data_IF_590541530547
#
_entry.id   IF_590541530547
#
_cell.length_a   1.000
_cell.length_b   1.000
_cell.length_c   1.000
_cell.angle_alpha   90.00
_cell.angle_beta   90.00
_cell.angle_gamma   90.00
#
_symmetry.space_group_name_H-M   'P 1'
#
loop_
_entity.id
_entity.type
_entity.pdbx_description
1 polymer ?
#
# COMPACT_ATOMS: atom_id res chain seq x y z
N UNK A 1 32.80 -2.29 3.86
CA UNK A 1 33.96 -3.34 4.16
C UNK A 1 33.16 -4.34 4.56
N UNK A 2 34.07 -5.66 3.70
CA UNK A 2 33.72 -6.59 4.27
C UNK A 2 34.17 -7.04 5.93
N UNK A 3 32.94 -7.58 6.89
CA UNK A 3 33.64 -7.92 8.15
C UNK A 3 32.44 -9.22 8.39
N UNK A 4 33.93 -10.18 8.86
CA UNK A 4 33.28 -11.50 8.83
C UNK A 4 32.19 -11.72 7.59
N UNK A 5 32.52 -11.78 6.47
CA UNK A 5 31.81 -12.56 5.32
C UNK A 5 30.60 -11.30 5.00
N UNK A 6 29.71 -10.32 5.61
CA UNK A 6 28.92 -9.28 5.42
C UNK A 6 29.50 -7.96 4.74
N UNK A 7 29.01 -7.67 3.89
CA UNK A 7 29.08 -6.07 3.40
C UNK A 7 28.65 -5.09 4.42
N UNK A 8 29.35 -4.64 5.15
CA UNK A 8 28.90 -3.78 6.19
C UNK A 8 29.75 -2.01 5.63
N UNK A 9 28.58 -1.17 6.12
CA UNK A 9 28.90 0.30 6.16
C UNK A 9 29.98 0.93 7.07
N UNK A 10 30.97 0.28 6.96
CA UNK A 10 32.27 0.58 8.25
C UNK A 10 32.60 2.03 8.39
N UNK A 11 32.48 2.87 7.41
CA UNK A 11 32.72 4.03 8.03
C UNK A 11 31.59 5.07 8.72
N UNK A 12 30.73 4.78 7.88
CA UNK A 12 29.64 5.25 8.55
C UNK A 12 28.83 5.00 9.99
N UNK A 13 28.61 3.76 9.81
CA UNK A 13 28.22 2.89 11.21
C UNK A 13 28.50 2.73 12.07
N UNK A 14 30.28 2.65 12.05
CA UNK A 14 31.18 1.95 13.16
C UNK A 14 32.07 2.52 13.44
N UNK A 15 32.65 3.19 12.30
CA UNK A 15 33.41 4.75 13.00
C UNK A 15 33.42 5.96 13.03
N UNK A 16 32.01 6.40 12.50
CA UNK A 16 31.05 7.62 12.95
C UNK A 16 29.80 7.67 13.80
N UNK A 17 29.08 6.62 13.80
CA UNK A 17 28.57 5.99 14.91
C UNK A 17 27.09 6.24 14.12
N UNK A 18 27.00 6.49 12.98
CA UNK A 18 25.75 7.34 12.19
C UNK A 18 25.16 5.98 12.30
N UNK A 19 23.61 6.02 12.79
CA UNK A 19 22.53 5.03 12.26
C UNK A 19 22.10 5.74 10.66
N UNK A 20 22.25 5.35 10.11
CA UNK A 20 21.22 5.22 8.68
C UNK A 20 19.89 5.53 9.03
N UNK A 21 19.24 6.60 8.45
CA UNK A 21 18.38 7.13 8.78
C UNK A 21 17.05 5.78 7.98
N UNK A 22 16.32 5.11 8.59
CA UNK A 22 15.50 4.33 7.33
C UNK A 22 14.47 5.13 6.49
N UNK A 23 14.70 4.52 4.93
CA UNK A 23 14.07 5.40 4.09
C UNK A 23 12.40 5.62 4.26
N UNK A 24 11.62 6.32 3.67
CA UNK A 24 10.53 6.67 3.29
C UNK A 24 10.03 5.04 2.24
N UNK A 25 10.73 4.27 2.05
CA UNK A 25 10.34 3.43 0.88
C UNK A 25 10.32 2.48 1.84
N UNK A 26 11.75 2.32 2.71
CA UNK A 26 11.41 1.16 3.84
C UNK A 26 10.00 1.08 5.16
N UNK A 27 9.91 2.41 5.49
CA UNK A 27 9.18 2.38 5.91
C UNK A 27 7.80 1.95 5.42
N UNK A 28 7.13 2.84 4.58
CA UNK A 28 5.71 2.00 3.57
C UNK A 28 5.99 0.67 3.31
N UNK A 29 6.91 0.26 2.82
CA UNK A 29 7.27 -1.30 3.05
C UNK A 29 6.88 -1.85 3.67
N UNK A 30 6.62 -1.55 5.25
CA UNK A 30 6.46 -2.43 6.38
C UNK A 30 5.14 -1.75 6.63
N UNK A 31 4.82 -0.78 6.38
CA UNK A 31 2.93 -1.12 6.30
C UNK A 31 2.53 -1.64 5.21
N UNK A 32 3.22 -2.33 4.08
CA UNK A 32 2.62 -2.85 3.34
C UNK A 32 2.52 -4.36 3.86
N UNK A 33 3.87 -4.98 4.66
CA UNK A 33 3.77 -6.05 5.17
C UNK A 33 2.88 -6.31 6.10
N UNK A 34 2.95 -5.46 7.31
CA UNK A 34 1.95 -5.45 8.55
C UNK A 34 0.54 -5.29 8.03
N UNK A 35 0.15 -4.51 6.43
CA UNK A 35 -1.08 -4.81 6.12
C UNK A 35 -1.38 -6.45 5.95
N UNK A 36 -0.76 -6.46 5.01
CA UNK A 36 -0.73 -7.88 4.31
C UNK A 36 -0.71 -8.94 5.34
N UNK A 37 -0.02 -9.09 6.80
CA UNK A 37 -0.08 -10.19 7.65
C UNK A 37 -1.13 -10.01 8.24
N UNK A 38 -1.56 -8.90 8.96
CA UNK A 38 -3.25 -8.60 9.57
C UNK A 38 -3.86 -9.60 8.72
N UNK A 39 -4.63 -8.82 7.33
CA UNK A 39 -5.23 -8.96 6.33
C UNK A 39 -5.41 -10.18 6.39
N UNK A 40 -4.47 -11.23 5.96
CA UNK A 40 -4.69 -12.84 6.45
C UNK A 40 -5.12 -13.07 7.56
N UNK A 41 -4.83 -13.04 8.52
CA UNK A 41 -4.67 -13.78 9.56
C UNK A 41 -6.42 -13.08 10.08
N UNK A 42 -7.23 -12.02 9.72
CA UNK A 42 -8.45 -11.88 9.99
C UNK A 42 -9.65 -11.65 8.97
N UNK A 43 -8.98 -12.77 8.04
CA UNK A 43 -10.24 -13.17 6.43
C UNK A 43 -10.34 -11.76 5.72
N UNK A 44 -9.14 -10.83 6.16
CA UNK A 44 -9.90 -10.15 4.90
C UNK A 44 -8.89 -9.89 3.63
N UNK A 45 -9.30 -10.05 2.75
CA UNK A 45 -8.64 -9.89 0.84
C UNK A 45 -7.27 -9.03 1.04
N UNK A 46 -6.02 -9.77 0.80
CA UNK A 46 -5.11 -9.04 0.66
C UNK A 46 -5.10 -7.83 -0.13
N UNK A 47 -5.74 -7.80 -1.71
CA UNK A 47 -5.45 -7.33 -2.24
C UNK A 47 -6.55 -5.99 -2.13
N UNK A 48 -7.59 -6.11 -1.18
CA UNK A 48 -8.34 -4.93 -1.33
C UNK A 48 -7.64 -4.43 -0.23
N UNK A 49 -7.02 -5.24 0.54
CA UNK A 49 -6.45 -4.47 1.96
C UNK A 49 -5.26 -3.57 1.54
N UNK A 50 -4.31 -3.88 0.67
CA UNK A 50 -3.07 -3.07 0.04
C UNK A 50 -3.70 -1.93 -0.85
N UNK A 51 -4.68 -2.73 -1.50
CA UNK A 51 -5.91 -1.02 -2.31
C UNK A 51 -6.04 -0.04 -1.35
N UNK A 52 -7.17 0.07 -0.78
CA UNK A 52 -7.38 0.78 0.39
C UNK A 52 -5.58 1.14 0.99
N UNK A 53 -4.85 0.97 1.76
CA UNK A 53 -3.83 1.35 1.82
C UNK A 53 -3.14 2.16 0.79
N UNK A 54 -2.79 1.88 -0.28
CA UNK A 54 -2.32 2.76 -0.64
C UNK A 54 -3.34 3.72 -1.58
N UNK A 55 -4.74 3.94 -1.03
CA UNK A 55 -5.72 5.01 -1.94
C UNK A 55 -5.17 6.18 -0.03
N UNK A 56 -4.97 5.38 1.17
CA UNK A 56 -4.98 6.19 2.09
C UNK A 56 -3.70 6.75 2.22
N UNK A 57 -2.65 6.24 1.74
CA UNK A 57 -1.28 6.96 1.37
C UNK A 57 -1.48 8.16 0.20
N UNK A 58 -2.35 7.66 -0.74
CA UNK A 58 -2.31 9.04 -2.18
C UNK A 58 -3.16 9.98 -1.48
N UNK A 59 -4.29 9.92 -0.50
CA UNK A 59 -5.23 10.50 0.00
C UNK A 59 -4.44 11.70 1.22
N UNK A 60 -3.71 11.16 1.58
CA UNK A 60 -2.93 11.47 2.99
C UNK A 60 -1.81 12.60 2.25
N UNK A 61 -1.10 12.38 0.88
CA UNK A 61 0.09 13.36 0.49
C UNK A 61 -0.58 14.28 -0.41
N UNK A 62 -1.91 13.95 -0.88
CA UNK A 62 -3.02 15.00 -1.29
C UNK A 62 -2.78 16.63 -0.58
N UNK A 63 -2.87 15.75 0.54
CA UNK A 63 -3.40 16.97 1.93
C UNK A 63 -2.24 17.55 2.76
N UNK A 64 -1.38 16.51 2.98
CA UNK A 64 0.00 16.63 4.18
C UNK A 64 1.52 16.03 3.86
N UNK A 65 2.77 16.36 3.37
CA UNK A 65 3.65 15.77 3.55
C UNK A 65 4.44 14.84 4.32
N UNK A 66 3.37 14.32 4.73
CA UNK A 66 3.53 12.72 6.28
C UNK A 66 2.35 12.21 5.85
N UNK A 67 2.91 10.71 5.93
CA UNK A 67 2.21 9.43 6.24
C UNK A 67 2.01 8.93 7.37
N UNK A 68 0.69 9.05 8.48
CA UNK A 68 -0.17 8.49 9.42
C UNK A 68 -0.29 6.78 9.07
N UNK A 69 0.80 6.33 9.87
CA UNK A 69 0.17 4.41 9.72
C UNK A 69 -1.24 4.19 10.62
N UNK A 70 -1.49 5.22 11.40
CA UNK A 70 -2.39 4.85 12.64
C UNK A 70 -3.64 4.80 11.84
N UNK A 71 -3.64 6.20 10.96
CA UNK A 71 -4.77 6.47 9.91
C UNK A 71 -5.17 5.58 9.07
N UNK A 72 -3.98 5.03 8.21
CA UNK A 72 -4.05 4.10 7.21
C UNK A 72 -4.78 2.63 8.10
N UNK A 73 -4.06 2.23 8.59
CA UNK A 73 -4.85 1.03 9.84
C UNK A 73 -6.42 1.33 9.84
N UNK A 74 -6.75 2.61 10.89
CA UNK A 74 -8.08 2.87 10.56
C UNK A 74 -8.63 2.73 9.79
N UNK A 75 -8.43 3.28 8.25
CA UNK A 75 -9.30 3.23 7.16
C UNK A 75 -9.44 1.78 6.31
N UNK A 76 -8.31 0.91 6.54
CA UNK A 76 -8.09 -0.46 5.87
C UNK A 76 -8.51 -1.61 6.63
N UNK A 77 -9.02 -1.17 7.82
CA UNK A 77 -9.53 -2.27 8.79
C UNK A 77 -10.76 -1.27 9.55
N UNK A 78 -11.54 -0.89 8.90
CA UNK A 78 -12.58 -0.07 9.06
C UNK A 78 -13.85 -1.00 10.03
N UNK A 79 -13.71 -1.91 9.00
CA UNK A 79 -14.90 -3.16 9.21
C UNK A 79 -14.76 -4.34 10.51
N UNK A 80 -13.30 -4.23 10.62
CA UNK A 80 -12.65 -4.95 11.23
C UNK A 80 -12.03 -4.84 12.86
N UNK A 81 -12.62 -4.28 13.86
CA UNK A 81 -11.88 -4.06 15.28
C UNK A 81 -11.05 -4.69 15.89
N UNK A 82 -11.16 -6.27 15.43
CA UNK A 82 -9.84 -7.20 15.92
C UNK A 82 -8.43 -6.53 15.02
N UNK A 83 -8.71 -6.78 13.87
CA UNK A 83 -7.95 -6.63 12.66
C UNK A 83 -7.02 -5.22 13.04
N UNK A 84 -7.76 -4.29 13.42
CA UNK A 84 -7.56 -2.63 13.55
C UNK A 84 -6.44 -2.52 15.25
N UNK A 85 -7.20 -3.21 16.12
CA UNK A 85 -5.91 -3.36 17.22
C UNK A 85 -5.10 -4.16 16.97
N UNK A 86 -5.15 -5.31 16.28
CA UNK A 86 -3.19 -5.93 15.73
C UNK A 86 -2.77 -4.88 15.09
N UNK A 87 -3.31 -4.14 13.94
CA UNK A 87 -2.49 -3.10 13.08
C UNK A 87 -1.59 -1.84 14.27
N UNK A 88 -2.89 -1.72 15.24
CA UNK A 88 -2.04 -0.37 16.39
C UNK A 88 -1.34 -1.52 17.46
N UNK A 89 -1.14 -2.36 17.69
CA UNK A 89 0.03 -2.69 18.61
C UNK A 89 1.03 -2.76 17.86
N UNK A 90 1.30 -3.07 16.62
CA UNK A 90 2.50 -2.98 15.25
C UNK A 90 3.22 -2.09 15.65
N UNK A 91 2.46 -0.67 15.68
CA UNK A 91 2.95 0.70 16.00
C UNK A 91 3.54 1.24 17.49
N UNK A 92 2.94 0.18 18.35
CA UNK A 92 3.02 0.39 19.44
C UNK A 92 4.57 -0.07 20.08
N UNK A 93 4.82 -1.59 19.38
CA UNK A 93 6.00 -2.47 19.39
C UNK A 93 6.88 -1.85 18.67
N UNK A 94 6.76 -0.83 18.21
CA UNK A 94 8.21 0.14 17.02
C UNK A 94 7.99 -0.74 15.95
N UNK A 95 6.92 -1.72 15.19
CA UNK A 95 7.51 -2.57 14.17
C UNK A 95 7.19 -1.69 13.13
N UNK A 96 6.41 -1.08 13.00
CA UNK A 96 5.60 0.03 11.99
C UNK A 96 5.67 1.88 12.29
N UNK A 97 6.45 2.64 12.08
CA UNK A 97 6.66 3.65 12.44
C UNK A 97 5.36 4.32 12.57
N UNK A 98 5.21 5.28 13.49
CA UNK A 98 4.13 5.57 13.20
C UNK A 98 3.22 7.12 12.40
N UNK A 99 4.37 7.76 12.07
CA UNK A 99 4.34 9.11 11.20
C UNK A 99 5.60 8.70 10.23
N UNK A 100 5.24 9.22 9.20
CA UNK A 100 6.71 9.12 8.01
C UNK A 100 6.72 10.45 7.05
N UNK A 101 7.56 11.06 7.30
CA UNK A 101 8.09 12.27 6.55
C UNK A 101 8.44 12.16 4.97
N UNK A 102 7.76 12.77 4.09
CA UNK A 102 7.92 12.55 2.70
C UNK A 102 8.51 13.48 1.97
N UNK A 103 9.74 13.45 1.77
CA UNK A 103 10.82 14.08 1.08
C UNK A 103 10.26 14.70 -0.17
N UNK A 104 9.93 13.76 -1.18
CA UNK A 104 9.27 13.99 -2.76
C UNK A 104 7.99 13.69 -2.84
N UNK A 105 7.23 14.10 -2.42
CA UNK A 105 5.50 14.27 -2.24
C UNK A 105 5.39 13.93 -3.71
N UNK A 106 5.80 14.44 -4.71
CA UNK A 106 4.97 14.54 -6.49
C UNK A 106 5.68 13.17 -7.18
N UNK A 107 6.61 12.60 -6.48
CA UNK A 107 6.95 10.99 -6.80
C UNK A 107 5.97 10.29 -5.94
N UNK A 108 5.54 10.21 -4.97
CA UNK A 108 4.97 9.10 -4.27
C UNK A 108 3.52 9.51 -4.81
N UNK A 109 2.96 10.64 -5.08
CA UNK A 109 1.58 10.71 -5.24
C UNK A 109 1.42 10.46 -7.17
N UNK A 110 2.38 10.98 -7.85
CA UNK A 110 2.14 9.91 -8.79
C UNK A 110 2.14 8.57 -9.21
N UNK A 111 3.13 8.22 -8.22
CA UNK A 111 3.34 6.13 -8.27
C UNK A 111 2.16 5.73 -7.68
N UNK A 112 0.94 6.06 -6.67
CA UNK A 112 -0.04 5.85 -5.71
C UNK A 112 -1.06 6.13 -6.48
N UNK A 113 -1.13 7.45 -7.46
CA UNK A 113 -2.50 7.59 -8.05
C UNK A 113 -3.08 6.53 -8.63
N UNK A 114 -2.61 5.31 -9.67
CA UNK A 114 -3.22 4.72 -9.86
C UNK A 114 -2.62 2.82 -9.07
N UNK A 115 -3.89 2.21 -9.23
CA UNK A 115 -4.25 1.01 -8.47
C UNK A 115 -3.63 0.02 -9.84
N UNK A 116 -2.81 -0.84 -10.17
CA UNK A 116 -2.35 -1.72 -11.13
C UNK A 116 -2.65 -3.24 -10.14
N UNK A 117 -3.64 -3.39 -11.17
CA UNK A 117 -3.84 -4.89 -10.79
C UNK A 117 -3.71 -5.93 -12.11
N UNK A 118 -2.74 -7.26 -11.43
CA UNK A 118 -2.83 -8.31 -12.48
C UNK A 118 -3.93 -9.64 -11.59
N UNK A 119 -4.53 -10.01 -13.18
CA UNK A 119 -5.64 -11.10 -12.71
C UNK A 119 -4.89 -12.42 -13.03
N UNK A 120 -5.41 -13.42 -12.61
CA UNK A 120 -4.73 -14.47 -12.37
C UNK A 120 -4.76 -15.35 -13.62
N UNK A 121 -5.52 -15.07 -14.95
CA UNK A 121 -5.83 -15.16 -16.19
C UNK A 121 -4.72 -14.43 -16.98
N UNK A 122 -3.95 -13.44 -16.35
CA UNK A 122 -2.94 -12.63 -17.71
C UNK A 122 -3.64 -11.11 -17.51
N UNK A 123 -4.83 -10.99 -17.20
CA UNK A 123 -5.46 -9.47 -17.47
C UNK A 123 -4.99 -8.68 -16.70
N UNK A 124 -4.52 -7.31 -16.98
CA UNK A 124 -3.83 -5.94 -16.62
C UNK A 124 -4.83 -5.10 -16.39
N UNK A 125 -5.23 -4.88 -15.37
CA UNK A 125 -5.93 -3.52 -15.69
C UNK A 125 -5.68 -2.18 -14.70
N UNK A 126 -5.38 -1.22 -15.13
CA UNK A 126 -5.03 -0.43 -14.25
C UNK A 126 -5.43 1.15 -13.85
N UNK A 127 -6.16 1.42 -12.33
CA UNK A 127 -7.88 1.88 -12.27
C UNK A 127 -6.96 3.01 -11.26
N UNK A 128 -7.42 4.33 -12.12
CA UNK A 128 -7.06 5.70 -11.24
C UNK A 128 -7.70 5.90 -9.85
N UNK A 129 -6.76 6.19 -8.94
CA UNK A 129 -7.10 5.79 -7.32
C UNK A 129 -8.73 6.52 -6.99
N UNK A 130 -8.97 7.65 -7.91
CA UNK A 130 -10.02 8.06 -7.18
C UNK A 130 -11.79 7.36 -7.91
N UNK A 131 -11.46 6.91 -9.01
CA UNK A 131 -11.84 6.00 -9.43
C UNK A 131 -12.33 4.50 -8.74
N UNK A 132 -11.44 3.80 -8.29
CA UNK A 132 -10.99 2.68 -7.60
C UNK A 132 -12.32 2.69 -6.69
N UNK A 133 -12.54 3.77 -5.17
CA UNK A 133 -13.89 3.67 -4.44
C UNK A 133 -15.31 3.61 -5.43
N UNK A 134 -15.04 4.30 -6.52
CA UNK A 134 -16.49 3.79 -6.50
C UNK A 134 -17.41 2.96 -7.62
N UNK A 135 -17.99 2.23 -6.79
CA UNK A 135 -18.96 0.71 -7.05
C UNK A 135 -19.56 1.17 -8.25
N UNK A 136 -20.12 2.26 -8.87
CA UNK A 136 -20.69 2.77 -10.12
C UNK A 136 -19.72 2.85 -11.32
N UNK A 137 -18.61 2.33 -11.19
CA UNK A 137 -17.34 2.62 -12.22
C UNK A 137 -16.92 1.04 -11.95
N UNK A 138 -16.26 0.77 -10.99
CA UNK A 138 -15.67 -0.53 -10.82
C UNK A 138 -15.83 -1.43 -9.57
N UNK A 139 -15.89 -2.60 -9.70
CA UNK A 139 -17.14 -3.60 -8.65
C UNK A 139 -16.05 -4.29 -8.61
N UNK A 140 -15.23 -5.10 -7.77
CA UNK A 140 -15.07 -6.91 -7.61
C UNK A 140 -15.91 -7.66 -6.79
N UNK A 141 -16.52 -8.19 -7.50
CA UNK A 141 -17.67 -9.77 -6.61
C UNK A 141 -16.65 -10.99 -6.62
N UNK A 142 -16.65 -11.06 -5.17
CA UNK A 142 -16.40 -12.49 -4.98
C UNK A 142 -17.69 -13.29 -4.89
N UNK A 143 -17.34 -14.77 -5.63
CA UNK A 143 -18.25 -15.68 -6.47
C UNK A 143 -18.50 -16.54 -5.16
N UNK A 144 -19.67 -17.33 -4.69
CA UNK A 144 -19.43 -18.57 -3.83
C UNK A 144 -18.74 -19.19 -4.87
N UNK A 145 -18.16 -19.78 -5.35
CA UNK A 145 -17.23 -21.12 -6.18
C UNK A 145 -15.78 -20.60 -5.49
N UNK A 146 -15.60 -19.42 -4.89
CA UNK A 146 -13.97 -18.49 -4.55
C UNK A 146 -13.21 -17.64 -6.14
N UNK A 147 -13.94 -17.42 -7.03
CA UNK A 147 -13.65 -17.17 -8.08
C UNK A 147 -14.21 -15.52 -7.77
N UNK A 148 -13.29 -14.56 -8.62
CA UNK A 148 -13.49 -12.86 -8.14
C UNK A 148 -13.78 -12.35 -9.44
N UNK A 149 -14.65 -11.54 -9.89
CA UNK A 149 -15.17 -11.42 -11.40
C UNK A 149 -14.75 -9.19 -11.06
N UNK A 150 -14.45 -9.25 -11.92
CA UNK A 150 -14.27 -7.77 -11.79
C UNK A 150 -14.98 -6.86 -13.31
N UNK A 151 -16.21 -6.06 -12.57
CA UNK A 151 -17.20 -5.48 -13.73
C UNK A 151 -16.90 -3.93 -13.65
N UNK A 152 -16.94 -3.39 -14.86
CA UNK A 152 -16.18 -2.27 -15.38
C UNK A 152 -17.75 -1.44 -15.97
N UNK A 153 -18.34 -0.49 -15.56
CA UNK A 153 -19.09 -0.23 -15.62
C UNK A 153 -19.13 1.27 -16.35
N UNK A 154 -20.40 2.15 -17.11
CA UNK A 154 -19.85 3.26 -17.46
C UNK A 154 -19.09 3.64 -18.50
N UNK A 155 -19.19 2.85 -19.50
CA UNK A 155 -17.90 2.73 -20.78
C UNK A 155 -18.54 3.65 -21.98
N UNK A 156 -18.69 4.77 -22.02
CA UNK A 156 -18.76 5.51 -22.98
C UNK A 156 -18.53 5.04 -24.73
N UNK A 157 -16.50 4.97 -24.22
CA UNK A 157 -15.95 4.51 -25.72
C UNK A 157 -14.43 3.55 -25.45
N UNK A 158 -14.52 1.91 -26.30
CA UNK A 158 -13.13 1.43 -26.49
C UNK A 158 -12.31 2.06 -27.61
N UNK A 159 -11.11 2.15 -27.36
CA UNK A 159 -10.03 2.61 -27.67
C UNK A 159 -9.03 1.79 -27.81
N UNK A 160 -8.90 1.20 -29.30
CA UNK A 160 -7.30 0.49 -28.92
C UNK A 160 -6.35 1.09 -29.38
N UNK A 161 -5.09 0.77 -28.59
CA UNK A 161 -4.33 1.43 -28.47
C UNK A 161 -3.01 1.14 -29.69
N UNK A 162 -3.37 0.12 -30.22
CA UNK A 162 -2.30 -0.50 -31.28
C UNK A 162 -2.57 0.06 -32.59
N UNK A 163 -3.65 1.31 -32.50
CA UNK A 163 -3.64 1.92 -33.82
C UNK A 163 -2.45 3.64 -33.58
N UNK A 164 -1.29 3.57 -32.72
CA UNK A 164 -0.77 4.65 -32.22
C UNK A 164 0.08 4.57 -33.05
#
# INVERSE_FOLDING_TARGET
VVIEGQKTAYFSEKFLEITVPVTTKEQIKEIKKTVTHIAKKHDEEPYKALATTQQAIFNQLEEQDEIDAAAIFDKVFEEKPLAREAAQLAITEERVPEKIAVTNVPKYERKYSKQKFKLDNGIEITIPSEIYENKEMVEFINNPDGSVSVLIKNIESILNKFNA
#
